data_IF_295027568187
#
_entry.id   IF_295027568187
#
_cell.length_a   1.000
_cell.length_b   1.000
_cell.length_c   1.000
_cell.angle_alpha   90.00
_cell.angle_beta   90.00
_cell.angle_gamma   90.00
#
_symmetry.space_group_name_H-M   'P 1'
#
loop_
_entity.id
_entity.type
_entity.pdbx_description
1 polymer ?
#
# COMPACT_ATOMS: atom_id res chain seq x y z
N UNK A 1 -14.57 -10.00 8.86
CA UNK A 1 -13.19 -8.83 9.23
C UNK A 1 -11.99 -9.12 9.87
N UNK A 2 -11.04 -8.79 8.88
CA UNK A 2 -9.79 -9.11 9.22
C UNK A 2 -9.57 -9.39 10.78
N UNK A 3 -8.57 -10.42 10.96
CA UNK A 3 -8.25 -10.58 12.40
C UNK A 3 -6.78 -10.58 13.03
N UNK A 4 -6.41 -9.90 14.16
CA UNK A 4 -4.53 -10.06 14.54
C UNK A 4 -4.60 -10.60 15.96
N UNK A 5 -3.63 -11.89 15.76
CA UNK A 5 -3.43 -11.86 17.45
C UNK A 5 -1.91 -11.09 18.25
N UNK A 6 -2.85 -10.39 19.12
CA UNK A 6 -2.17 -9.70 20.01
C UNK A 6 -1.71 -10.13 21.12
N UNK A 7 -0.25 -9.99 21.65
CA UNK A 7 0.32 -10.32 22.99
C UNK A 7 0.49 -8.84 23.95
N UNK A 8 0.28 -8.79 25.25
CA UNK A 8 0.93 -7.39 25.92
C UNK A 8 2.08 -7.68 26.61
N UNK A 9 2.32 -6.44 27.29
CA UNK A 9 3.96 -7.11 28.05
C UNK A 9 3.68 -7.53 29.00
N UNK A 10 2.47 -8.34 29.62
CA UNK A 10 2.10 -9.48 30.46
C UNK A 10 1.85 -10.74 30.14
N UNK A 11 2.33 -10.84 28.70
CA UNK A 11 2.19 -11.64 27.85
C UNK A 11 0.96 -12.86 27.62
N UNK A 12 -0.19 -11.68 27.97
CA UNK A 12 -1.63 -11.91 27.71
C UNK A 12 -1.60 -11.73 26.40
N UNK A 13 -2.64 -12.96 25.12
CA UNK A 13 -2.66 -12.87 24.02
C UNK A 13 -4.24 -12.70 23.89
N UNK A 14 -4.50 -11.83 23.17
CA UNK A 14 -6.19 -11.75 22.50
C UNK A 14 -6.26 -11.97 20.88
N UNK A 15 -7.32 -12.31 20.34
CA UNK A 15 -7.57 -12.22 18.98
C UNK A 15 -8.88 -11.51 18.93
N UNK A 16 -8.00 -10.45 18.37
CA UNK A 16 -8.89 -8.90 18.10
C UNK A 16 -9.14 -8.59 16.43
N UNK A 17 -10.37 -8.09 16.31
CA UNK A 17 -10.21 -6.92 14.94
C UNK A 17 -9.63 -5.96 14.58
N UNK A 18 -9.27 -5.88 13.33
CA UNK A 18 -8.61 -4.76 12.76
C UNK A 18 -9.59 -4.28 11.60
N UNK A 19 -9.89 -2.94 11.96
CA UNK A 19 -10.49 -2.24 10.87
C UNK A 19 -9.81 -0.85 10.26
N UNK A 20 -9.52 -0.83 8.98
CA UNK A 20 -8.74 0.08 7.83
C UNK A 20 -10.07 1.50 8.82
N UNK A 21 -9.29 2.69 9.31
CA UNK A 21 -9.69 4.03 9.07
C UNK A 21 -10.30 4.29 8.03
N UNK A 22 -11.59 4.53 8.06
CA UNK A 22 -12.05 5.38 6.54
C UNK A 22 -11.26 6.71 6.97
N UNK A 23 -10.82 7.06 5.32
CA UNK A 23 -10.64 8.30 4.72
C UNK A 23 -12.02 9.11 5.20
N UNK A 24 -11.84 10.37 5.10
CA UNK A 24 -12.77 11.28 4.67
C UNK A 24 -12.61 11.39 3.04
N UNK A 25 -13.85 11.35 2.38
CA UNK A 25 -13.93 11.75 1.18
C UNK A 25 -13.50 12.85 0.88
N UNK A 26 -12.37 13.05 -0.14
CA UNK A 26 -11.99 14.07 -0.33
C UNK A 26 -12.64 14.83 -1.16
N UNK A 27 -11.90 15.90 -2.16
CA UNK A 27 -12.92 16.72 -2.95
C UNK A 27 -13.06 15.50 -3.85
N UNK A 28 -14.35 15.45 -4.67
CA UNK A 28 -14.58 14.83 -5.62
C UNK A 28 -14.69 15.48 -7.09
N UNK A 29 -13.83 15.31 -8.03
CA UNK A 29 -14.10 15.94 -9.39
C UNK A 29 -14.78 15.75 -10.05
N UNK A 30 -15.46 17.08 -10.55
CA UNK A 30 -16.78 17.16 -11.76
C UNK A 30 -17.28 17.86 -11.17
N UNK A 31 -18.53 18.19 -11.82
CA UNK A 31 -19.61 19.25 -11.76
C UNK A 31 -20.41 18.84 -10.27
N UNK A 32 -20.91 20.34 -9.35
CA UNK A 32 -21.96 19.80 -8.70
C UNK A 32 -23.31 19.46 -8.79
N UNK A 33 -23.58 18.68 -7.99
CA UNK A 33 -24.88 17.43 -8.57
C UNK A 33 -25.33 16.91 -9.57
N UNK A 34 -24.13 16.31 -10.57
CA UNK A 34 -23.86 15.68 -11.16
C UNK A 34 -22.95 14.42 -11.13
N UNK A 35 -23.28 12.87 -11.76
CA UNK A 35 -22.68 12.20 -11.81
C UNK A 35 -21.37 12.25 -12.45
N UNK A 36 -20.12 12.33 -12.36
CA UNK A 36 -18.79 12.00 -13.24
C UNK A 36 -18.69 10.58 -13.97
N UNK A 37 -18.49 10.20 -15.11
CA UNK A 37 -18.58 8.86 -15.58
C UNK A 37 -17.28 8.81 -16.65
N UNK A 38 -16.44 8.39 -15.99
CA UNK A 38 -15.19 8.27 -16.95
C UNK A 38 -15.30 6.92 -17.92
N UNK A 39 -15.00 7.64 -19.42
CA UNK A 39 -15.16 6.44 -20.34
C UNK A 39 -13.86 6.30 -21.27
N UNK A 40 -13.99 5.19 -21.74
CA UNK A 40 -12.24 4.85 -22.62
C UNK A 40 -13.28 5.41 -24.18
N UNK A 41 -11.86 5.86 -24.92
CA UNK A 41 -12.11 5.72 -26.38
C UNK A 41 -11.11 5.21 -27.01
N UNK A 42 -11.10 4.49 -27.65
CA UNK A 42 -9.87 3.85 -28.87
C UNK A 42 -9.72 5.27 -29.46
N UNK A 43 -8.20 5.43 -29.44
CA UNK A 43 -7.51 6.58 -29.83
C UNK A 43 -6.90 6.25 -31.07
N UNK A 44 -6.80 5.09 -31.50
CA UNK A 44 -6.16 4.96 -33.03
C UNK A 44 -5.80 3.11 -32.90
N UNK A 45 -5.52 2.78 -34.15
CA UNK A 45 -5.72 1.19 -34.24
C UNK A 45 -3.62 1.34 -34.27
N UNK A 46 -3.39 -0.25 -34.42
CA UNK A 46 -2.20 -0.34 -34.68
C UNK A 46 -1.00 0.30 -35.63
N UNK A 47 -1.99 0.24 -37.02
CA UNK A 47 -1.32 1.08 -37.90
C UNK A 47 -1.09 2.23 -38.13
N UNK A 48 -2.28 3.02 -37.10
CA UNK A 48 -2.11 4.45 -36.98
C UNK A 48 -1.36 5.08 -36.30
N UNK A 49 -0.46 3.63 -35.19
CA UNK A 49 0.66 4.24 -33.99
C UNK A 49 1.89 4.91 -34.82
N UNK A 50 2.39 5.78 -34.13
CA UNK A 50 3.51 6.58 -34.91
C UNK A 50 4.49 5.90 -35.08
N UNK A 51 5.06 4.64 -34.45
CA UNK A 51 6.11 4.07 -34.87
C UNK A 51 5.92 2.98 -36.46
N UNK A 52 4.86 3.03 -36.75
CA UNK A 52 4.22 2.41 -37.70
C UNK A 52 4.02 3.14 -39.03
N UNK A 53 3.40 4.46 -39.08
CA UNK A 53 3.31 5.52 -39.53
C UNK A 53 5.16 6.32 -40.13
N UNK A 54 5.18 6.68 -39.30
CA UNK A 54 6.81 6.93 -39.28
C UNK A 54 8.07 5.83 -40.47
N UNK A 55 7.81 4.84 -40.23
CA UNK A 55 8.40 3.91 -40.80
C UNK A 55 7.70 3.72 -42.46
N UNK A 56 6.46 4.30 -42.53
CA UNK A 56 6.42 4.84 -44.17
C UNK A 56 7.52 5.11 -44.78
N UNK A 57 7.34 4.96 -45.94
CA UNK A 57 7.40 6.03 -47.47
C UNK A 57 7.20 7.04 -47.27
N UNK A 58 7.53 8.20 -47.14
CA UNK A 58 6.53 9.45 -47.27
C UNK A 58 7.13 10.48 -46.39
N UNK A 59 6.83 11.75 -46.86
CA UNK A 59 6.72 12.84 -45.70
C UNK A 59 5.35 12.99 -44.74
N UNK A 60 5.84 12.41 -43.44
CA UNK A 60 4.80 12.00 -42.63
C UNK A 60 3.88 13.35 -41.69
N UNK A 61 4.94 14.43 -41.57
CA UNK A 61 4.18 15.96 -41.78
C UNK A 61 3.38 16.54 -42.59
N UNK A 62 3.62 16.48 -43.66
CA UNK A 62 1.93 16.39 -44.91
C UNK A 62 1.34 15.86 -44.80
N UNK A 63 1.48 14.32 -44.72
CA UNK A 63 0.23 13.73 -44.65
C UNK A 63 -0.64 13.75 -43.34
N UNK A 64 0.03 14.32 -42.10
CA UNK A 64 -0.98 14.44 -41.28
C UNK A 64 -1.75 15.73 -41.36
N UNK A 65 -1.43 16.74 -42.21
CA UNK A 65 -1.20 17.82 -42.25
C UNK A 65 -2.55 17.70 -43.67
N UNK A 66 -2.86 16.41 -44.34
CA UNK A 66 -3.35 16.64 -45.72
C UNK A 66 -4.65 15.60 -45.27
N UNK A 67 -4.85 14.93 -44.13
CA UNK A 67 -5.99 14.01 -44.34
C UNK A 67 -5.41 13.00 -42.76
N UNK A 68 -4.91 13.54 -41.59
CA UNK A 68 -4.94 12.16 -40.80
C UNK A 68 -4.59 11.10 -40.65
N UNK A 69 -4.04 10.42 -41.32
CA UNK A 69 -3.78 8.91 -41.44
C UNK A 69 -3.57 8.10 -40.45
N UNK A 70 -3.42 9.08 -39.52
CA UNK A 70 -3.38 8.18 -37.81
C UNK A 70 -5.01 7.66 -37.12
N UNK A 71 -5.80 8.37 -37.89
CA UNK A 71 -7.40 8.33 -37.70
C UNK A 71 -8.00 7.16 -38.71
N UNK A 72 -8.06 5.79 -38.16
CA UNK A 72 -8.98 5.40 -38.67
C UNK A 72 -10.41 5.56 -38.27
N UNK A 73 -11.21 6.44 -39.15
CA UNK A 73 -12.07 6.69 -39.37
C UNK A 73 -13.62 5.62 -38.68
N UNK A 74 -13.33 4.34 -39.26
CA UNK A 74 -14.22 3.15 -38.73
C UNK A 74 -13.55 2.85 -37.00
N UNK A 75 -13.29 3.32 -36.36
CA UNK A 75 -12.46 2.37 -35.29
C UNK A 75 -12.28 3.35 -34.87
N UNK A 76 -11.71 4.54 -34.53
CA UNK A 76 -11.41 5.68 -33.89
C UNK A 76 -12.38 6.12 -33.09
N UNK A 77 -12.44 6.81 -31.63
CA UNK A 77 -14.06 7.00 -30.92
C UNK A 77 -14.76 5.60 -30.69
N UNK A 78 -14.64 4.34 -31.28
CA UNK A 78 -15.20 3.13 -30.23
C UNK A 78 -14.93 3.26 -28.72
N UNK A 79 -16.02 3.15 -27.81
CA UNK A 79 -16.06 3.36 -26.53
C UNK A 79 -15.29 1.99 -26.37
N UNK A 80 -14.48 2.24 -25.41
CA UNK A 80 -13.50 0.37 -24.86
C UNK A 80 -14.74 0.24 -23.49
N UNK A 81 -14.85 -0.89 -23.48
CA UNK A 81 -15.35 -1.41 -21.96
C UNK A 81 -14.47 -1.99 -21.22
N UNK A 82 -14.77 -3.24 -20.41
CA UNK A 82 -13.81 -3.89 -19.53
C UNK A 82 -12.57 -4.77 -20.65
N UNK A 83 -11.67 -4.61 -19.96
CA UNK A 83 -10.13 -4.55 -20.74
C UNK A 83 -9.25 -5.63 -19.62
N UNK A 84 -8.70 -6.58 -20.49
CA UNK A 84 -8.67 -7.97 -19.99
C UNK A 84 -6.51 -7.52 -19.97
N UNK A 85 -5.74 -7.33 -19.62
CA UNK A 85 -3.90 -7.51 -19.59
C UNK A 85 -3.81 -8.66 -19.96
N UNK A 86 -3.15 -8.88 -21.00
CA UNK A 86 -2.60 -10.17 -21.51
C UNK A 86 -0.75 -9.48 -21.72
N UNK A 87 0.25 -10.35 -21.78
CA UNK A 87 1.46 -10.23 -21.31
C UNK A 87 1.44 -10.35 -23.04
N UNK A 88 2.60 -9.68 -23.55
CA UNK A 88 3.12 -10.22 -25.23
C UNK A 88 4.69 -10.48 -25.05
N UNK A 89 5.03 -11.22 -25.61
CA UNK A 89 6.72 -11.70 -26.10
C UNK A 89 7.46 -10.63 -27.10
N UNK A 90 8.63 -10.34 -26.91
CA UNK A 90 9.05 -9.42 -27.57
C UNK A 90 8.90 -9.58 -28.87
N UNK A 91 8.05 -10.41 -29.50
CA UNK A 91 7.59 -10.94 -30.92
C UNK A 91 6.32 -10.35 -31.47
N UNK A 92 5.49 -9.90 -29.93
CA UNK A 92 4.09 -9.80 -30.11
C UNK A 92 3.10 -10.57 -29.87
N UNK A 93 3.74 -12.02 -29.47
CA UNK A 93 3.22 -13.27 -29.68
C UNK A 93 2.86 -13.22 -28.08
N UNK A 94 1.22 -13.72 -27.85
CA UNK A 94 0.42 -13.56 -26.27
C UNK A 94 1.52 -14.77 -25.43
N UNK A 95 1.67 -14.05 -24.45
CA UNK A 95 2.10 -15.36 -23.31
C UNK A 95 1.37 -15.77 -22.41
N UNK A 96 1.44 -16.96 -22.70
CA UNK A 96 0.56 -18.18 -22.09
C UNK A 96 1.26 -18.46 -20.37
N UNK A 97 2.22 -17.95 -20.35
CA UNK A 97 3.29 -18.72 -18.72
C UNK A 97 2.65 -17.60 -17.83
N UNK A 98 2.52 -17.67 -16.59
CA UNK A 98 2.23 -16.95 -15.67
C UNK A 98 4.22 -16.17 -15.69
N UNK A 99 4.45 -14.87 -15.47
CA UNK A 99 5.57 -14.45 -15.62
C UNK A 99 6.12 -14.23 -14.01
N UNK A 100 7.35 -14.64 -14.47
CA UNK A 100 8.42 -14.98 -13.05
C UNK A 100 8.87 -13.53 -12.77
N UNK A 101 8.29 -13.03 -11.73
CA UNK A 101 8.02 -11.92 -10.14
C UNK A 101 9.85 -12.02 -10.07
N UNK A 102 10.52 -10.65 -9.86
CA UNK A 102 11.55 -10.22 -9.70
C UNK A 102 11.55 -9.01 -8.87
N UNK A 103 12.01 -9.10 -7.63
CA UNK A 103 12.58 -7.97 -6.92
C UNK A 103 13.37 -7.15 -7.15
N UNK A 104 12.84 -5.79 -7.08
CA UNK A 104 14.41 -5.12 -7.99
C UNK A 104 14.63 -4.11 -6.78
N UNK A 105 15.40 -3.67 -5.98
CA UNK A 105 15.81 -2.56 -5.05
C UNK A 105 16.38 -1.25 -5.80
N UNK A 106 16.30 -0.32 -5.97
CA UNK A 106 16.72 0.89 -6.64
C UNK A 106 17.42 1.74 -5.55
N UNK A 107 18.06 2.28 -5.08
CA UNK A 107 19.18 3.70 -4.61
C UNK A 107 18.74 4.99 -4.76
N UNK A 108 18.67 5.44 -3.76
CA UNK A 108 18.27 7.16 -3.60
C UNK A 108 18.71 7.84 -4.53
N UNK A 109 19.58 7.40 -5.10
CA UNK A 109 19.93 7.78 -6.92
C UNK A 109 19.34 7.58 -8.10
N UNK A 110 18.10 6.40 -7.51
CA UNK A 110 17.74 5.89 -8.66
C UNK A 110 18.23 4.86 -9.47
N UNK A 111 19.64 4.36 -9.09
CA UNK A 111 20.10 3.29 -9.76
C UNK A 111 20.06 1.93 -9.03
N UNK A 112 20.10 1.50 -9.84
CA UNK A 112 19.63 -0.83 -9.46
C UNK A 112 20.49 -1.34 -8.50
N UNK A 113 20.04 -1.57 -7.43
CA UNK A 113 21.60 -2.18 -6.65
C UNK A 113 21.12 -3.49 -6.50
N UNK A 114 19.82 -4.21 -7.00
CA UNK A 114 19.74 -5.63 -6.48
C UNK A 114 18.39 -6.00 -7.53
N UNK A 115 18.61 -6.81 -7.54
CA UNK A 115 17.16 -7.80 -8.37
C UNK A 115 17.53 -9.29 -8.36
N UNK A 116 16.34 -9.96 -7.33
CA UNK A 116 16.42 -11.32 -7.43
C UNK A 116 14.93 -11.72 -7.56
N UNK A 117 15.28 -13.23 -7.62
CA UNK A 117 13.62 -13.92 -7.84
C UNK A 117 12.75 -13.35 -6.68
N UNK A 118 11.45 -13.13 -6.98
CA UNK A 118 10.18 -12.83 -5.88
C UNK A 118 10.56 -13.36 -4.64
N UNK A 119 10.26 -13.06 -3.07
CA UNK A 119 10.28 -14.45 -2.31
C UNK A 119 8.91 -14.44 -2.13
N UNK A 120 8.31 -15.69 -1.80
CA UNK A 120 7.46 -16.00 -1.12
C UNK A 120 7.06 -15.55 0.34
N UNK A 121 6.44 -14.66 0.73
CA UNK A 121 6.55 -13.78 2.31
C UNK A 121 5.22 -14.33 2.38
N UNK A 122 4.96 -15.46 4.09
CA UNK A 122 3.78 -15.61 4.38
C UNK A 122 3.18 -14.19 5.43
N UNK A 123 1.70 -14.21 5.57
CA UNK A 123 1.23 -13.35 6.65
C UNK A 123 1.48 -13.30 8.28
N UNK A 124 2.52 -12.58 8.70
CA UNK A 124 2.33 -13.02 9.71
C UNK A 124 1.89 -12.60 11.18
N UNK A 125 0.68 -11.55 10.99
CA UNK A 125 0.00 -10.86 12.09
C UNK A 125 -1.07 -11.78 12.57
N UNK A 126 -1.58 -13.06 12.15
CA UNK A 126 -2.53 -13.59 12.84
C UNK A 126 -2.83 -15.07 12.72
N UNK A 127 -1.32 -15.26 13.15
CA UNK A 127 -0.87 -16.45 13.76
C UNK A 127 -0.88 -16.91 15.49
N UNK A 128 -1.67 -17.71 15.40
CA UNK A 128 -1.65 -18.11 17.41
C UNK A 128 -0.64 -18.34 17.63
N UNK A 129 -0.03 -19.54 17.08
CA UNK A 129 1.35 -19.72 17.43
C UNK A 129 2.67 -18.55 17.83
N UNK A 130 2.20 -17.19 17.06
CA UNK A 130 3.82 -16.59 16.54
C UNK A 130 2.46 -15.24 17.42
N UNK A 131 1.80 -14.42 18.05
CA UNK A 131 1.31 -13.59 17.94
C UNK A 131 1.64 -12.13 18.35
N UNK A 132 1.33 -11.40 17.45
CA UNK A 132 2.03 -9.50 17.43
C UNK A 132 2.30 -9.33 18.74
N UNK A 133 3.68 -9.07 19.30
CA UNK A 133 4.20 -8.81 20.42
C UNK A 133 4.34 -7.53 20.75
N UNK A 134 3.80 -6.66 21.80
CA UNK A 134 3.69 -5.64 21.94
C UNK A 134 5.10 -5.75 22.71
N UNK A 135 5.90 -4.59 22.53
CA UNK A 135 7.39 -4.63 22.51
C UNK A 135 7.66 -3.89 23.74
N UNK A 136 8.65 -3.71 24.47
CA UNK A 136 8.93 -2.90 25.85
C UNK A 136 9.38 -1.26 24.84
N UNK A 137 9.96 -1.42 23.46
CA UNK A 137 10.18 -0.25 23.28
C UNK A 137 9.15 0.94 22.99
N UNK A 138 9.09 2.18 23.78
CA UNK A 138 8.23 2.95 23.82
C UNK A 138 9.02 4.19 23.02
N UNK A 139 8.16 5.00 21.88
CA UNK A 139 8.70 6.41 22.07
C UNK A 139 7.68 7.31 21.80
N UNK A 140 8.27 8.84 22.74
CA UNK A 140 7.10 9.79 22.88
C UNK A 140 6.72 10.30 21.19
N UNK A 141 5.01 10.27 21.57
CA UNK A 141 4.27 10.73 19.83
C UNK A 141 5.21 12.09 19.63
N UNK A 142 5.77 12.97 19.86
CA UNK A 142 6.21 14.06 19.37
C UNK A 142 8.07 13.36 18.32
N UNK A 143 8.22 12.45 19.01
CA UNK A 143 9.58 11.66 18.00
C UNK A 143 9.13 10.91 16.86
N UNK A 144 7.99 10.17 17.47
CA UNK A 144 7.70 9.73 16.17
C UNK A 144 7.34 10.19 15.26
N UNK A 145 6.71 11.27 15.15
CA UNK A 145 6.16 12.00 14.04
C UNK A 145 7.21 13.36 12.87
N UNK A 146 8.19 12.84 13.51
CA UNK A 146 9.15 13.96 13.30
C UNK A 146 10.16 12.69 12.20
N UNK A 147 10.17 11.34 13.01
CA UNK A 147 11.26 10.57 12.52
C UNK A 147 10.55 9.52 11.54
N UNK A 148 9.26 9.36 11.20
CA UNK A 148 8.62 8.25 10.59
C UNK A 148 7.60 8.76 9.27
N UNK A 149 7.82 8.51 8.49
CA UNK A 149 6.09 8.58 7.66
C UNK A 149 5.36 7.46 7.43
N UNK A 150 4.36 7.42 8.11
CA UNK A 150 3.33 7.17 7.97
C UNK A 150 2.62 6.37 6.46
N UNK A 151 2.58 4.89 6.51
CA UNK A 151 2.09 4.58 5.14
C UNK A 151 0.71 4.23 5.47
N UNK A 152 0.10 3.59 6.43
CA UNK A 152 -1.25 3.29 6.90
C UNK A 152 -1.30 3.38 8.29
N UNK A 153 -2.70 3.42 8.30
CA UNK A 153 -3.31 3.56 10.00
C UNK A 153 -4.37 2.42 10.14
N UNK A 154 -4.56 1.58 11.24
CA UNK A 154 -5.60 0.45 11.51
C UNK A 154 -5.89 0.75 12.74
N UNK A 155 -7.53 0.70 13.05
CA UNK A 155 -8.12 0.36 14.01
C UNK A 155 -7.86 -0.97 14.48
N UNK A 156 -7.30 -0.99 16.32
CA UNK A 156 -7.46 -2.52 16.47
C UNK A 156 -8.78 -1.75 17.92
N UNK A 157 -9.90 -3.09 17.57
CA UNK A 157 -10.98 -3.63 18.52
C UNK A 157 -11.51 -4.56 18.88
N UNK A 158 -11.81 -4.26 19.91
CA UNK A 158 -12.35 -5.49 21.00
C UNK A 158 -13.18 -6.47 19.99
N UNK A 159 -13.53 -7.22 20.03
CA UNK A 159 -14.72 -8.80 19.50
C UNK A 159 -15.90 -9.17 20.84
N UNK A 160 -15.12 -8.55 22.03
CA UNK A 160 -15.86 -9.40 22.88
C UNK A 160 -15.90 -8.21 24.50
N UNK A 161 -16.20 -8.68 25.91
CA UNK A 161 -16.14 -7.73 26.71
C UNK A 161 -14.68 -8.04 27.67
N UNK A 162 -14.33 -9.20 27.44
CA UNK A 162 -13.13 -9.06 28.19
C UNK A 162 -11.56 -8.39 27.04
N UNK A 163 -12.30 -8.90 25.82
CA UNK A 163 -11.05 -7.56 24.86
C UNK A 163 -11.10 -6.15 25.14
N UNK A 164 -12.44 -6.02 25.16
CA UNK A 164 -12.39 -4.58 25.69
C UNK A 164 -11.58 -4.05 26.65
N UNK A 165 -11.76 -4.70 28.12
CA UNK A 165 -10.90 -4.07 29.35
C UNK A 165 -9.69 -4.76 29.14
N UNK A 166 -9.24 -6.06 28.24
CA UNK A 166 -7.91 -5.58 27.14
C UNK A 166 -7.31 -4.54 26.93
N UNK A 167 -7.54 -3.90 25.72
CA UNK A 167 -6.97 -3.16 25.02
C UNK A 167 -7.77 -1.49 25.63
N UNK A 168 -8.59 -1.60 26.00
CA UNK A 168 -8.93 -0.18 27.02
C UNK A 168 -7.46 0.15 28.64
N UNK A 169 -7.39 -0.87 28.92
CA UNK A 169 -6.32 -1.13 29.71
C UNK A 169 -4.64 -0.49 29.21
N UNK A 170 -4.79 -0.77 27.99
CA UNK A 170 -3.47 -0.57 26.80
C UNK A 170 -3.44 1.03 26.38
N UNK A 171 -4.67 1.35 26.08
CA UNK A 171 -5.08 2.25 25.14
C UNK A 171 -4.83 3.40 26.74
N UNK A 172 -4.93 3.24 27.82
CA UNK A 172 -5.07 4.04 28.67
C UNK A 172 -3.22 4.18 29.31
N UNK A 173 -3.06 3.25 29.29
CA UNK A 173 -1.49 3.61 29.78
C UNK A 173 -0.57 4.33 28.61
N UNK A 174 -0.70 4.27 27.45
CA UNK A 174 -0.15 4.77 26.02
C UNK A 174 -0.34 6.49 26.07
N UNK A 175 -1.91 6.56 26.30
CA UNK A 175 -2.38 7.70 26.89
C UNK A 175 -2.08 9.03 27.29
N UNK A 176 -1.66 8.25 29.05
CA UNK A 176 -1.99 9.02 30.23
C UNK A 176 -0.26 9.48 29.50
N UNK A 177 0.90 8.30 29.44
CA UNK A 177 2.34 8.49 29.18
C UNK A 177 2.66 9.28 27.98
N UNK A 178 1.69 9.55 27.38
CA UNK A 178 1.80 10.48 25.56
C UNK A 178 2.90 9.45 24.56
N UNK A 179 2.75 7.85 24.57
CA UNK A 179 3.77 7.44 24.09
C UNK A 179 3.24 6.62 22.92
N UNK A 180 4.11 6.15 22.04
CA UNK A 180 3.54 4.77 21.22
C UNK A 180 4.17 3.26 21.51
N UNK A 181 3.55 2.28 21.39
CA UNK A 181 4.16 0.94 21.16
C UNK A 181 4.54 0.73 20.17
N UNK A 182 5.88 0.07 19.84
CA UNK A 182 6.49 -0.74 18.87
C UNK A 182 5.60 -1.86 19.09
N UNK A 183 5.42 -2.57 17.66
CA UNK A 183 4.83 -4.11 17.70
C UNK A 183 5.83 -4.54 16.59
N UNK A 184 6.06 -5.87 16.80
CA UNK A 184 6.64 -6.75 16.22
C UNK A 184 6.21 -8.20 15.82
N UNK A 185 6.39 -8.78 15.41
CA UNK A 185 5.70 -10.41 15.05
C UNK A 185 6.81 -11.19 15.12
N UNK A 186 6.75 -12.48 15.26
CA UNK A 186 7.70 -13.82 15.08
C UNK A 186 8.07 -13.84 16.79
N UNK A 187 8.65 -15.09 16.83
CA UNK A 187 9.24 -15.67 18.72
C UNK A 187 9.64 -14.67 19.30
N UNK A 188 10.59 -13.58 19.20
CA UNK A 188 10.80 -12.63 19.91
C UNK A 188 10.34 -11.12 19.46
N UNK A 189 9.32 -11.18 18.98
CA UNK A 189 8.82 -9.95 18.37
C UNK A 189 9.65 -8.49 17.99
N UNK A 190 10.76 -9.15 16.84
CA UNK A 190 11.19 -8.44 16.24
C UNK A 190 11.10 -8.51 14.69
N UNK A 191 10.47 -9.31 14.31
CA UNK A 191 9.86 -9.00 12.71
C UNK A 191 8.88 -8.07 12.43
N UNK A 192 9.28 -7.46 11.46
CA UNK A 192 8.48 -6.54 10.57
C UNK A 192 7.23 -6.99 10.70
N UNK A 193 5.72 -6.12 10.67
CA UNK A 193 4.45 -7.13 10.00
C UNK A 193 4.05 -6.88 9.12
N UNK A 194 3.20 -7.92 8.65
CA UNK A 194 2.92 -8.58 7.20
C UNK A 194 1.39 -8.91 7.11
N UNK A 195 1.03 -8.44 6.53
CA UNK A 195 -0.92 -8.11 6.78
C UNK A 195 -1.69 -9.01 5.77
N UNK A 196 -0.84 -9.76 4.71
CA UNK A 196 -1.30 -10.37 3.92
C UNK A 196 0.29 -10.82 3.17
N UNK A 197 0.06 -12.15 2.44
CA UNK A 197 0.75 -12.90 1.47
C UNK A 197 1.68 -11.82 0.30
N UNK A 198 3.05 -11.29 0.33
CA UNK A 198 3.96 -10.24 -0.26
C UNK A 198 3.46 -9.37 -0.14
N UNK A 199 2.58 -9.25 0.97
CA UNK A 199 2.32 -7.91 1.45
C UNK A 199 4.01 -7.03 1.59
N UNK A 200 4.01 -5.59 1.88
CA UNK A 200 4.68 -5.03 2.45
C UNK A 200 5.07 -5.45 3.57
N UNK A 201 6.25 -5.08 4.36
CA UNK A 201 6.58 -5.10 5.80
C UNK A 201 6.43 -3.72 6.73
N UNK A 202 6.23 -3.89 7.88
CA UNK A 202 5.79 -2.49 7.98
C UNK A 202 6.50 -2.61 9.54
N UNK A 203 7.04 -1.52 10.61
CA UNK A 203 7.09 -1.29 11.76
C UNK A 203 5.82 -0.76 12.10
N UNK A 204 5.79 -1.58 13.21
CA UNK A 204 4.47 -1.33 14.15
C UNK A 204 4.09 0.21 14.99
N UNK A 205 3.56 0.97 14.94
CA UNK A 205 3.62 1.76 16.32
C UNK A 205 1.96 1.99 16.57
N UNK A 206 1.92 1.59 17.66
CA UNK A 206 0.61 1.22 18.97
C UNK A 206 0.74 2.82 19.35
N UNK A 207 -0.78 3.53 18.95
CA UNK A 207 -1.57 4.42 19.85
C UNK A 207 -2.25 4.47 20.51
N UNK A 208 -2.47 4.76 21.73
CA UNK A 208 -3.79 5.12 22.62
C UNK A 208 -4.13 5.97 22.47
N UNK A 209 -5.51 6.16 22.78
CA UNK A 209 -6.07 6.97 23.05
C UNK A 209 -7.41 6.52 24.21
N UNK A 210 -7.74 7.35 24.64
CA UNK A 210 -9.25 7.36 26.19
C UNK A 210 -9.87 8.75 25.81
N UNK A 211 -11.39 8.88 26.21
CA UNK A 211 -12.42 9.37 26.68
C UNK A 211 -13.21 9.35 27.19
N UNK A 212 -13.28 9.16 28.40
CA UNK A 212 -13.87 8.78 29.81
C UNK A 212 -13.48 7.37 29.74
N UNK A 213 -15.08 6.71 29.49
CA UNK A 213 -14.97 4.87 29.01
C UNK A 213 -14.86 4.88 27.69
N UNK A 214 -14.52 5.63 26.60
CA UNK A 214 -14.01 4.69 25.77
C UNK A 214 -12.74 5.28 24.97
N UNK A 215 -12.19 4.32 24.10
CA UNK A 215 -10.74 4.36 23.62
C UNK A 215 -10.71 4.10 22.37
N UNK A 216 -9.52 4.68 22.20
CA UNK A 216 -9.29 3.88 20.51
C UNK A 216 -7.54 3.56 20.82
N UNK A 217 -7.64 2.13 19.82
CA UNK A 217 -6.01 1.92 19.61
C UNK A 217 -5.73 2.06 18.49
N UNK A 218 -5.00 2.93 17.74
CA UNK A 218 -4.48 2.62 16.56
C UNK A 218 -3.06 2.49 16.32
N UNK A 219 -2.78 1.60 14.95
CA UNK A 219 -1.88 0.94 14.28
C UNK A 219 -1.14 1.49 13.31
N UNK A 220 -0.34 2.50 13.26
CA UNK A 220 -0.09 3.02 12.47
C UNK A 220 1.42 2.29 11.93
N UNK A 221 1.17 2.22 10.46
CA UNK A 221 2.51 1.58 10.00
C UNK A 221 3.53 1.96 9.09
N UNK A 222 4.42 2.34 9.19
CA UNK A 222 5.92 2.96 8.59
C UNK A 222 6.69 2.29 8.15
N UNK A 223 7.08 1.94 6.14
CA UNK A 223 8.42 1.12 6.24
C UNK A 223 9.27 2.00 5.54
N UNK A 224 9.14 4.03 6.41
CA UNK A 224 10.04 4.71 6.04
C UNK A 224 10.19 5.51 7.10
N UNK A 225 11.93 5.54 7.08
CA UNK A 225 12.26 6.57 8.76
C UNK A 225 13.10 8.02 7.45
N UNK A 226 12.44 8.95 7.91
CA UNK A 226 12.86 10.57 7.60
C UNK A 226 14.34 10.73 8.04
N UNK A 227 14.76 11.18 7.32
CA UNK A 227 16.15 11.79 7.09
C UNK A 227 16.21 13.44 7.14
N UNK A 228 17.37 14.04 8.03
CA UNK A 228 17.45 15.63 7.41
C UNK A 228 18.00 15.30 6.71
N UNK A 229 17.43 16.49 5.60
CA UNK A 229 17.90 16.96 4.32
C UNK A 229 19.69 16.74 4.22
N UNK A 230 20.64 16.86 4.00
CA UNK A 230 21.73 17.17 3.59
C UNK A 230 22.89 15.86 4.72
N UNK A 231 21.78 15.15 5.48
CA UNK A 231 22.71 13.86 6.23
C UNK A 231 22.65 12.59 5.46
N UNK A 232 23.92 13.11 4.13
CA UNK A 232 24.04 11.68 3.21
C UNK A 232 24.64 11.03 4.59
N UNK A 233 24.85 9.74 4.82
CA UNK A 233 25.55 8.44 4.91
C UNK A 233 27.03 8.88 4.29
N UNK A 234 27.88 8.89 4.69
CA UNK A 234 29.17 9.22 4.88
C UNK A 234 29.49 7.41 5.45
#
# INVERSE_FOLDING_TARGET
MRKIQLMNEEKRDATLALESVKEKQGPVSGVPGKKLEFRRYLATTEAGTYAKLSAQPGDLAQALIDGDPEIDIEQVGKQVGDTQTVFLSSKGEVLHASPKLVDVLFGPDGAERERKPAADIPANTNEKESPVRFTPRRLPKAEVVTKFAFRRTIQIKHVDGLSFDFLFKMAKELHDKGELALLGAGSKGRDPLIFQENGSPYRGFLEGRVDGQKYKLLLHLSNLELRAPGAAAT
#
